data_IF_169878571042
#
_entry.id   IF_169878571042
#
_cell.length_a   1.000
_cell.length_b   1.000
_cell.length_c   1.000
_cell.angle_alpha   90.00
_cell.angle_beta   90.00
_cell.angle_gamma   90.00
#
_symmetry.space_group_name_H-M   'P 1'
#
loop_
_entity.id
_entity.type
_entity.pdbx_description
1 polymer ?
#
# COMPACT_ATOMS: atom_id res chain seq x y z
N UNK A 1 120.06 -27.32 16.06
CA UNK A 1 120.35 -25.65 16.13
C UNK A 1 119.18 -25.38 15.35
N UNK A 2 118.75 -24.65 16.27
CA UNK A 2 117.50 -23.86 15.19
C UNK A 2 117.96 -22.63 14.45
N UNK A 3 117.82 -21.95 13.34
CA UNK A 3 118.12 -21.06 12.43
C UNK A 3 117.34 -20.33 13.00
N UNK A 4 117.71 -18.59 12.91
CA UNK A 4 117.01 -17.59 13.11
C UNK A 4 115.87 -17.21 12.18
N UNK A 5 115.74 -18.05 11.14
CA UNK A 5 114.75 -17.89 9.90
C UNK A 5 113.64 -19.21 10.06
N UNK A 6 114.24 -19.95 10.87
CA UNK A 6 113.48 -21.26 11.15
C UNK A 6 112.08 -20.05 12.73
N UNK A 7 112.82 -19.82 13.59
CA UNK A 7 112.35 -19.00 14.62
C UNK A 7 111.08 -17.92 14.18
N UNK A 8 111.73 -17.15 13.20
CA UNK A 8 110.45 -16.19 12.64
C UNK A 8 109.83 -16.89 11.68
N UNK A 9 109.73 -18.06 11.49
CA UNK A 9 109.00 -18.56 10.61
C UNK A 9 107.69 -19.39 11.54
N UNK A 10 107.70 -20.27 13.07
CA UNK A 10 107.41 -20.31 13.78
C UNK A 10 106.27 -19.39 14.32
N UNK A 11 107.24 -18.07 14.58
CA UNK A 11 106.29 -17.34 15.08
C UNK A 11 105.77 -16.31 14.35
N UNK A 12 105.84 -15.62 13.28
CA UNK A 12 104.70 -15.72 12.23
C UNK A 12 103.15 -16.66 11.90
N UNK A 13 103.62 -18.19 12.17
CA UNK A 13 102.96 -18.75 11.98
C UNK A 13 101.57 -19.07 12.91
N UNK A 14 102.46 -18.30 13.85
CA UNK A 14 101.41 -18.49 15.22
C UNK A 14 100.69 -16.96 15.09
N UNK A 15 101.12 -16.13 14.88
CA UNK A 15 100.46 -14.48 14.89
C UNK A 15 99.39 -14.80 13.88
N UNK A 16 99.68 -15.26 13.12
CA UNK A 16 98.48 -15.53 11.67
C UNK A 16 97.64 -16.39 12.29
N UNK A 17 98.09 -17.46 12.97
CA UNK A 17 97.17 -18.67 13.72
C UNK A 17 96.27 -17.78 14.76
N UNK A 18 96.59 -16.59 15.48
CA UNK A 18 96.05 -15.68 16.67
C UNK A 18 94.92 -14.57 15.92
N UNK A 19 95.64 -14.09 14.92
CA UNK A 19 94.53 -13.45 13.81
C UNK A 19 93.56 -14.20 13.48
N UNK A 20 93.56 -15.83 12.87
CA UNK A 20 92.83 -16.16 12.48
C UNK A 20 91.36 -16.20 13.34
N UNK A 21 91.70 -16.89 15.26
CA UNK A 21 91.11 -17.45 15.81
C UNK A 21 90.41 -16.11 16.18
N UNK A 22 91.00 -14.73 16.74
CA UNK A 22 90.18 -13.54 17.14
C UNK A 22 89.50 -13.16 16.04
N UNK A 23 89.41 -13.17 14.36
CA UNK A 23 88.43 -13.28 13.35
C UNK A 23 86.80 -14.10 13.47
N UNK A 24 87.67 -15.43 14.05
CA UNK A 24 86.40 -16.66 14.07
C UNK A 24 85.67 -15.85 15.28
N UNK A 25 86.12 -15.61 16.44
CA UNK A 25 85.30 -15.24 17.86
C UNK A 25 84.80 -13.90 17.41
N UNK A 26 85.25 -13.00 16.67
CA UNK A 26 84.25 -11.83 16.44
C UNK A 26 83.29 -11.94 15.26
N UNK A 27 83.46 -12.99 14.76
CA UNK A 27 82.19 -13.40 13.42
C UNK A 27 81.25 -14.37 14.41
N UNK A 28 81.72 -15.14 15.78
CA UNK A 28 80.61 -16.10 16.07
C UNK A 28 79.90 -15.38 17.14
N UNK A 29 80.23 -14.07 17.97
CA UNK A 29 79.82 -13.28 18.71
C UNK A 29 78.76 -12.45 17.62
N UNK A 30 78.64 -12.21 16.74
CA UNK A 30 78.21 -11.06 15.33
C UNK A 30 77.03 -12.23 15.54
N UNK A 31 77.41 -13.32 14.88
CA UNK A 31 76.68 -14.40 14.59
C UNK A 31 75.04 -14.70 15.79
N UNK A 32 75.81 -14.34 16.98
CA UNK A 32 74.80 -14.79 18.13
C UNK A 32 74.30 -13.77 18.04
N UNK A 33 74.75 -12.52 18.17
CA UNK A 33 73.79 -11.16 18.25
C UNK A 33 72.60 -11.10 16.93
N UNK A 34 72.95 -11.61 15.56
CA UNK A 34 71.69 -11.69 15.25
C UNK A 34 71.10 -12.55 15.14
N UNK A 35 71.30 -13.86 15.55
CA UNK A 35 70.12 -14.62 15.90
C UNK A 35 69.06 -14.04 17.24
N UNK A 36 69.85 -13.46 18.71
CA UNK A 36 69.27 -12.84 19.47
C UNK A 36 68.09 -11.93 18.64
N UNK A 37 68.30 -11.00 17.92
CA UNK A 37 67.51 -9.99 17.35
C UNK A 37 66.29 -10.77 16.32
N UNK A 38 66.88 -12.16 15.34
CA UNK A 38 65.77 -12.64 14.49
C UNK A 38 64.59 -13.30 15.72
N UNK A 39 65.52 -14.24 17.01
CA UNK A 39 64.53 -14.84 18.12
C UNK A 39 63.35 -13.31 18.71
N UNK A 40 64.06 -12.33 18.64
CA UNK A 40 63.42 -11.32 19.08
C UNK A 40 61.95 -10.78 18.37
N UNK A 41 62.92 -10.70 17.23
CA UNK A 41 61.34 -10.45 15.60
C UNK A 41 60.43 -11.46 15.78
N UNK A 42 60.89 -13.21 15.59
CA UNK A 42 59.71 -13.92 15.63
C UNK A 42 58.77 -14.15 16.54
N UNK A 43 59.21 -13.52 17.96
CA UNK A 43 57.98 -13.58 19.16
C UNK A 43 57.47 -11.95 19.03
N UNK A 44 57.69 -11.34 18.19
CA UNK A 44 57.02 -10.22 17.98
C UNK A 44 56.02 -10.33 16.80
N UNK A 45 56.72 -10.80 15.85
CA UNK A 45 55.49 -11.44 14.73
C UNK A 45 54.60 -12.15 15.03
N UNK A 46 55.00 -13.17 16.18
CA UNK A 46 53.85 -14.11 16.94
C UNK A 46 53.13 -13.15 17.41
N UNK A 47 53.40 -12.47 18.38
CA UNK A 47 52.22 -12.08 19.26
C UNK A 47 51.79 -11.23 18.06
N UNK A 48 51.97 -10.54 17.71
CA UNK A 48 50.96 -9.40 16.43
C UNK A 48 49.80 -10.12 15.81
N UNK A 49 50.49 -11.57 15.33
CA UNK A 49 49.46 -12.36 14.55
C UNK A 49 48.31 -12.62 15.34
N UNK A 50 48.34 -13.39 16.16
CA UNK A 50 48.03 -13.58 17.29
C UNK A 50 46.68 -12.35 18.18
N UNK A 51 47.28 -11.30 17.88
CA UNK A 51 46.00 -10.16 18.63
C UNK A 51 45.21 -10.12 17.06
N UNK A 52 45.87 -9.73 15.88
CA UNK A 52 45.02 -10.08 14.64
C UNK A 52 44.08 -11.45 14.29
N UNK A 53 44.34 -12.28 14.45
CA UNK A 53 43.39 -13.21 14.70
C UNK A 53 42.50 -13.42 15.75
N UNK A 54 42.46 -12.88 17.03
CA UNK A 54 41.82 -12.54 18.05
C UNK A 54 40.59 -11.44 17.82
N UNK A 55 41.13 -10.71 16.59
CA UNK A 55 40.41 -9.06 16.55
C UNK A 55 39.23 -9.51 14.90
N UNK A 56 40.12 -10.60 14.21
CA UNK A 56 39.25 -10.99 13.02
C UNK A 56 37.53 -11.86 13.74
N UNK A 57 38.50 -12.62 14.96
CA UNK A 57 37.11 -13.51 15.56
C UNK A 57 36.28 -12.70 15.92
N UNK A 58 36.67 -11.76 16.80
CA UNK A 58 35.54 -10.46 17.46
C UNK A 58 34.57 -9.99 16.02
N UNK A 59 35.61 -9.56 15.80
CA UNK A 59 35.04 -8.79 14.06
C UNK A 59 34.05 -9.43 13.37
N UNK A 60 34.22 -11.02 12.95
CA UNK A 60 33.08 -11.91 12.28
C UNK A 60 31.74 -12.01 13.31
N UNK A 61 32.04 -12.31 14.78
CA UNK A 61 31.05 -12.59 15.54
C UNK A 61 29.98 -10.99 15.28
N UNK A 62 30.62 -9.80 15.41
CA UNK A 62 29.98 -8.67 15.76
C UNK A 62 29.07 -8.47 14.05
N UNK A 63 29.56 -9.00 13.06
CA UNK A 63 29.25 -9.00 11.75
C UNK A 63 27.74 -10.27 11.53
N UNK A 64 28.21 -11.38 11.95
CA UNK A 64 27.01 -12.41 12.21
C UNK A 64 25.70 -11.76 13.11
N UNK A 65 25.68 -11.33 14.07
CA UNK A 65 25.42 -10.89 14.87
C UNK A 65 24.52 -9.47 14.32
N UNK A 66 24.89 -8.54 13.36
CA UNK A 66 24.33 -7.69 12.76
C UNK A 66 23.46 -8.27 11.56
N UNK A 67 23.87 -9.45 11.17
CA UNK A 67 22.94 -9.51 9.67
C UNK A 67 22.18 -10.23 10.51
N UNK A 68 21.95 -11.20 12.04
CA UNK A 68 20.75 -11.60 12.21
C UNK A 68 19.79 -10.43 12.98
N UNK A 69 20.40 -9.47 13.11
CA UNK A 69 19.44 -8.56 13.69
C UNK A 69 19.13 -7.67 12.05
N UNK A 70 19.58 -7.59 11.31
CA UNK A 70 18.99 -7.06 9.93
C UNK A 70 17.77 -7.95 10.16
N UNK A 71 17.91 -9.04 9.35
CA UNK A 71 17.46 -10.18 8.83
C UNK A 71 15.78 -10.24 10.00
N UNK A 72 15.93 -10.27 11.61
CA UNK A 72 14.59 -10.02 12.27
C UNK A 72 14.03 -8.97 11.95
N UNK A 73 14.66 -7.60 11.76
CA UNK A 73 14.29 -6.44 11.62
C UNK A 73 13.41 -6.54 10.58
N UNK A 74 13.91 -7.18 9.44
CA UNK A 74 13.24 -7.62 7.96
C UNK A 74 11.98 -8.08 8.18
N UNK A 75 11.90 -9.13 8.32
CA UNK A 75 10.95 -10.06 8.77
C UNK A 75 9.71 -9.49 9.52
N UNK A 76 10.24 -8.86 10.81
CA UNK A 76 8.94 -7.76 11.44
C UNK A 76 8.50 -6.81 10.61
N UNK A 77 9.07 -6.39 10.13
CA UNK A 77 8.66 -5.00 9.10
C UNK A 77 7.64 -5.42 8.20
N UNK A 78 8.31 -6.51 7.48
CA UNK A 78 7.36 -7.01 6.46
C UNK A 78 5.94 -7.46 7.02
N UNK A 79 5.75 -8.20 8.10
CA UNK A 79 4.78 -8.35 9.22
C UNK A 79 4.11 -7.32 9.32
N UNK A 80 4.59 -6.11 9.79
CA UNK A 80 3.84 -4.90 10.07
C UNK A 80 2.92 -4.03 9.07
N UNK A 81 4.20 -3.90 7.51
CA UNK A 81 3.56 -3.99 6.28
C UNK A 81 2.10 -4.37 5.87
N UNK A 82 2.26 -6.05 5.94
CA UNK A 82 0.93 -6.97 6.05
C UNK A 82 -0.18 -6.61 6.49
N UNK A 83 -0.01 -6.31 8.25
CA UNK A 83 -0.89 -5.68 8.98
C UNK A 83 -1.77 -4.44 8.74
N UNK A 84 -0.69 -3.46 8.26
CA UNK A 84 -1.01 -2.41 7.84
C UNK A 84 -2.31 -2.50 6.72
N UNK A 85 -1.59 -3.28 5.39
CA UNK A 85 -2.40 -3.28 4.15
C UNK A 85 -3.75 -3.85 4.49
N UNK A 86 -3.70 -4.95 5.43
CA UNK A 86 -4.93 -5.86 5.61
C UNK A 86 -6.29 -4.68 6.46
N UNK A 87 -5.68 -3.45 7.69
CA UNK A 87 -6.42 -2.94 8.26
C UNK A 87 -6.97 -1.88 7.12
N UNK A 88 -5.92 -1.30 6.38
CA UNK A 88 -6.45 0.05 5.17
C UNK A 88 -7.99 -1.12 4.48
N UNK A 89 -7.32 -2.14 4.03
CA UNK A 89 -8.27 -3.20 3.12
C UNK A 89 -10.12 -3.27 4.19
N UNK A 90 -9.82 -3.68 5.56
CA UNK A 90 -10.89 -3.54 6.14
C UNK A 90 -11.27 -2.12 6.80
N UNK A 91 -10.99 -1.44 6.82
CA UNK A 91 -11.17 0.49 7.30
C UNK A 91 -12.02 0.95 5.75
N UNK A 92 -11.50 0.44 4.58
CA UNK A 92 -11.74 0.97 3.50
C UNK A 92 -13.59 0.13 3.04
N UNK A 93 -13.64 -1.09 3.45
CA UNK A 93 -14.63 -2.05 2.93
C UNK A 93 -15.63 -2.18 4.11
N UNK A 94 -15.28 -1.22 5.62
CA UNK A 94 -16.51 -0.91 6.46
C UNK A 94 -17.08 0.46 5.93
N UNK A 95 -15.82 1.18 5.64
CA UNK A 95 -16.69 2.75 5.66
C UNK A 95 -17.40 2.86 3.94
N UNK A 96 -16.85 1.77 3.01
CA UNK A 96 -18.04 1.50 1.98
C UNK A 96 -19.24 1.01 2.58
N UNK A 97 -19.21 0.33 3.15
CA UNK A 97 -20.78 -0.43 3.57
C UNK A 97 -21.55 0.39 4.91
N UNK A 98 -20.95 1.46 4.83
CA UNK A 98 -21.43 2.77 5.79
C UNK A 98 -22.61 3.39 4.45
N UNK A 99 -21.65 3.61 3.04
CA UNK A 99 -22.48 4.06 1.80
C UNK A 99 -23.28 3.48 1.08
N UNK A 100 -23.35 2.17 1.40
CA UNK A 100 -24.01 1.25 0.99
C UNK A 100 -25.87 0.75 1.03
N UNK A 101 -26.13 1.66 2.46
CA UNK A 101 -27.40 2.22 2.99
C UNK A 101 -27.32 3.38 3.65
N UNK A 102 -28.08 4.24 3.19
CA UNK A 102 -27.27 5.52 3.84
C UNK A 102 -28.93 7.00 4.17
N UNK A 103 -29.20 7.37 5.00
CA UNK A 103 -30.23 8.55 4.90
C UNK A 103 -29.19 9.51 5.05
N UNK A 104 -29.31 10.54 3.57
CA UNK A 104 -29.52 11.76 3.66
C UNK A 104 -30.02 12.95 4.17
N UNK A 105 -29.49 13.80 4.62
CA UNK A 105 -30.40 15.00 5.02
C UNK A 105 -30.13 16.51 5.02
N UNK A 106 -30.95 17.24 4.08
CA UNK A 106 -30.40 18.62 3.64
C UNK A 106 -32.05 19.10 4.20
N UNK A 107 -31.50 21.13 4.08
CA UNK A 107 -32.49 21.96 4.82
C UNK A 107 -34.58 21.24 3.70
N UNK A 108 -34.32 21.03 2.44
CA UNK A 108 -35.61 20.50 1.65
C UNK A 108 -35.99 19.06 1.11
N UNK A 109 -35.06 18.43 1.88
CA UNK A 109 -34.95 16.91 1.27
C UNK A 109 -34.64 15.49 2.26
N UNK A 110 -34.92 14.60 2.87
CA UNK A 110 -34.78 13.63 3.01
C UNK A 110 -34.68 11.91 2.07
N UNK A 111 -33.28 12.12 1.86
CA UNK A 111 -32.89 11.26 0.49
C UNK A 111 -32.24 9.31 1.30
N UNK A 112 -33.06 8.73 0.82
CA UNK A 112 -32.73 7.01 1.45
C UNK A 112 -31.96 6.74 -0.06
N UNK A 113 -30.53 6.49 0.57
CA UNK A 113 -29.54 6.24 -0.92
C UNK A 113 -29.30 4.46 -0.75
N UNK A 114 -29.10 3.90 -1.39
CA UNK A 114 -28.26 2.62 -1.43
C UNK A 114 -27.86 2.30 -2.68
N UNK A 115 -26.42 1.24 -2.90
CA UNK A 115 -25.98 0.91 -3.94
C UNK A 115 -25.58 2.22 -4.80
N UNK A 116 -25.38 3.45 -4.02
CA UNK A 116 -24.82 4.44 -4.31
C UNK A 116 -25.40 5.04 -5.12
N UNK A 117 -27.26 4.99 -5.45
CA UNK A 117 -28.32 5.43 -6.21
C UNK A 117 -29.12 6.04 -4.66
N UNK A 118 -29.60 6.79 -5.12
CA UNK A 118 -31.00 7.26 -4.34
C UNK A 118 -32.74 6.35 -4.20
N UNK A 119 -32.92 5.74 -3.57
CA UNK A 119 -33.85 5.15 -4.05
C UNK A 119 -35.20 5.48 -3.24
N UNK A 120 -35.10 6.89 -2.42
CA UNK A 120 -36.72 7.29 -2.11
C UNK A 120 -36.08 8.75 -1.69
N UNK A 121 -37.01 9.64 -1.78
CA UNK A 121 -36.88 11.55 -1.68
C UNK A 121 -37.92 11.86 -1.13
N UNK A 122 -37.91 12.29 0.18
CA UNK A 122 -38.95 13.13 0.67
C UNK A 122 -38.64 14.41 1.12
N UNK A 123 -39.62 15.25 0.14
CA UNK A 123 -39.87 17.00 0.06
C UNK A 123 -40.67 17.04 1.55
N UNK A 124 -39.64 17.87 2.56
CA UNK A 124 -39.88 18.01 3.71
C UNK A 124 -40.93 19.21 3.65
N UNK A 125 -41.60 19.84 2.98
CA UNK A 125 -42.18 20.86 2.56
C UNK A 125 -43.64 20.38 2.46
N UNK A 126 -43.75 19.59 1.41
CA UNK A 126 -44.54 18.60 1.17
C UNK A 126 -45.52 17.67 1.54
N UNK A 127 -44.06 16.98 2.42
CA UNK A 127 -44.04 15.80 2.85
C UNK A 127 -44.75 14.58 1.78
N UNK A 128 -44.12 15.49 -0.01
CA UNK A 128 -44.49 14.01 -0.66
C UNK A 128 -43.32 13.10 -0.94
N UNK A 129 -43.36 11.97 -0.99
CA UNK A 129 -41.71 10.54 -1.25
C UNK A 129 -42.46 10.06 -2.29
N UNK A 130 -41.37 10.12 -3.01
CA UNK A 130 -40.83 9.68 -4.46
C UNK A 130 -40.45 8.18 -4.19
N UNK A 131 -40.36 7.38 -4.82
CA UNK A 131 -40.19 6.13 -4.73
C UNK A 131 -39.28 5.86 -6.26
N UNK A 132 -38.14 5.38 -6.40
CA UNK A 132 -37.35 5.48 -7.63
C UNK A 132 -36.93 4.06 -7.76
N UNK A 133 -36.92 3.73 -9.09
CA UNK A 133 -37.07 2.11 -9.57
C UNK A 133 -35.73 1.95 -10.06
N UNK A 134 -35.31 0.93 -10.29
CA UNK A 134 -33.89 0.80 -11.10
C UNK A 134 -34.08 -0.55 -11.72
N UNK A 135 -33.57 -0.78 -13.17
CA UNK A 135 -33.25 -2.35 -13.63
C UNK A 135 -31.68 -1.64 -14.45
N UNK A 136 -31.52 -3.17 -14.04
CA UNK A 136 -29.39 -2.97 -15.20
C UNK A 136 -29.04 -1.82 -14.57
N UNK A 137 -29.59 -1.53 -13.23
CA UNK A 137 -28.47 -0.11 -12.44
C UNK A 137 -29.42 1.44 -13.28
N UNK A 138 -29.77 1.48 -13.97
CA UNK A 138 -30.46 2.41 -15.13
C UNK A 138 -31.93 2.38 -14.41
N UNK A 139 -32.60 3.95 -14.04
CA UNK A 139 -33.96 4.57 -13.60
C UNK A 139 -35.03 3.84 -14.56
N UNK A 140 -35.93 2.82 -13.86
CA UNK A 140 -36.86 2.22 -14.71
C UNK A 140 -38.19 3.59 -14.67
N UNK A 141 -38.63 3.31 -13.41
CA UNK A 141 -39.63 4.38 -13.05
C UNK A 141 -39.62 5.22 -11.83
N UNK A 142 -40.73 6.09 -11.21
CA UNK A 142 -40.81 6.71 -10.27
C UNK A 142 -41.99 6.84 -9.90
N UNK A 143 -41.93 6.99 -8.41
CA UNK A 143 -43.47 7.22 -7.80
C UNK A 143 -43.64 7.90 -7.09
N UNK A 144 -44.48 8.97 -7.00
CA UNK A 144 -44.41 10.18 -5.65
C UNK A 144 -45.85 10.15 -5.43
N UNK A 145 -46.01 9.81 -4.28
CA UNK A 145 -46.85 10.12 -3.54
C UNK A 145 -47.40 10.90 -2.26
N UNK A 146 -48.45 11.50 -2.33
CA UNK A 146 -49.00 13.01 -1.64
C UNK A 146 -50.45 11.93 -0.84
N UNK A 147 -49.81 12.42 0.73
CA UNK A 147 -51.28 11.81 1.50
C UNK A 147 -51.37 10.09 1.76
N UNK A 148 -50.11 9.67 1.57
CA UNK A 148 -50.65 8.24 1.11
C UNK A 148 -51.27 7.74 -0.71
N UNK A 149 -51.46 8.67 -1.58
CA UNK A 149 -52.38 8.61 -2.38
C UNK A 149 -51.19 8.56 -3.76
N UNK A 150 -50.79 7.86 -4.63
CA UNK A 150 -50.05 8.22 -5.75
C UNK A 150 -50.50 9.58 -6.60
N UNK A 151 -49.86 10.21 -6.74
CA UNK A 151 -49.82 11.55 -7.67
C UNK A 151 -49.22 11.52 -8.68
N UNK A 152 -48.58 11.07 -9.16
CA UNK A 152 -47.63 11.29 -10.63
C UNK A 152 -46.50 10.06 -10.20
N UNK A 153 -46.26 9.13 -11.43
CA UNK A 153 -45.37 8.18 -12.39
C UNK A 153 -44.39 8.49 -13.41
N UNK A 154 -43.22 8.50 -13.40
CA UNK A 154 -42.26 8.75 -14.58
C UNK A 154 -42.25 7.41 -15.18
N UNK A 155 -41.88 7.15 -16.34
CA UNK A 155 -41.24 6.14 -16.66
C UNK A 155 -40.23 6.61 -17.66
N UNK A 156 -38.78 5.64 -17.87
CA UNK A 156 -38.14 5.95 -18.59
C UNK A 156 -37.30 4.76 -19.51
N UNK A 157 -36.62 5.53 -20.59
CA UNK A 157 -35.71 4.40 -21.39
C UNK A 157 -34.57 3.90 -20.75
N UNK A 158 -34.19 2.60 -21.66
CA UNK A 158 -32.82 1.70 -20.85
C UNK A 158 -31.59 2.71 -21.30
N UNK A 159 -31.62 4.03 -21.79
CA UNK A 159 -30.54 5.07 -21.64
C UNK A 159 -30.83 5.97 -20.83
N UNK A 160 -32.33 6.07 -19.87
CA UNK A 160 -32.55 6.87 -18.75
C UNK A 160 -33.19 8.13 -19.43
N UNK A 161 -33.37 8.64 -20.32
CA UNK A 161 -34.25 9.26 -21.13
C UNK A 161 -35.84 9.61 -20.63
N UNK A 162 -36.38 10.64 -20.61
CA UNK A 162 -37.81 10.20 -19.86
C UNK A 162 -38.94 10.09 -21.23
N UNK A 163 -39.49 9.19 -21.08
CA UNK A 163 -40.60 8.11 -22.26
C UNK A 163 -41.84 8.98 -21.97
N UNK A 164 -42.83 8.69 -20.59
CA UNK A 164 -43.97 8.71 -20.12
C UNK A 164 -43.98 9.41 -18.44
N UNK A 165 -45.25 10.53 -18.63
CA UNK A 165 -45.57 10.76 -16.90
C UNK A 165 -47.41 10.34 -17.21
N UNK A 166 -47.04 9.84 -15.74
CA UNK A 166 -48.77 9.92 -15.85
C UNK A 166 -48.86 10.67 -14.28
N UNK A 167 -50.35 11.32 -14.45
CA UNK A 167 -51.18 12.26 -13.17
C UNK A 167 -52.04 11.54 -12.46
N UNK A 168 -52.55 11.43 -11.58
CA UNK A 168 -53.30 10.71 -10.74
C UNK A 168 -53.90 11.40 -9.87
N UNK A 169 -55.82 11.19 -9.72
CA UNK A 169 -56.34 11.47 -8.99
C UNK A 169 -56.44 11.59 -7.43
N UNK A 170 -56.95 11.58 -6.78
CA UNK A 170 -57.01 11.34 -5.25
C UNK A 170 -57.63 10.11 -4.83
N UNK A 171 -58.59 9.46 -5.94
CA UNK A 171 -58.83 7.83 -5.82
C UNK A 171 -58.00 7.01 -6.54
N UNK A 172 -56.60 7.59 -7.04
CA UNK A 172 -55.92 6.59 -7.69
C UNK A 172 -55.80 6.32 -9.54
N UNK A 173 -57.23 7.23 -9.74
CA UNK A 173 -56.97 7.12 -11.57
C UNK A 173 -56.38 7.99 -12.28
N UNK A 174 -56.32 7.46 -13.56
CA UNK A 174 -55.09 8.51 -14.40
C UNK A 174 -56.01 9.41 -14.85
N UNK A 175 -55.36 10.73 -14.86
CA UNK A 175 -56.23 11.99 -14.65
C UNK A 175 -55.50 12.33 -16.23
N UNK A 176 -54.33 12.24 -16.53
CA UNK A 176 -53.34 12.64 -17.80
C UNK A 176 -52.27 11.80 -17.77
N UNK A 177 -52.00 11.44 -19.48
CA UNK A 177 -50.36 11.05 -19.30
C UNK A 177 -49.76 11.76 -20.50
N UNK A 178 -48.57 11.70 -20.17
CA UNK A 178 -47.61 12.49 -21.22
C UNK A 178 -46.83 11.50 -21.77
N UNK A 179 -46.68 11.53 -23.19
CA UNK A 179 -45.42 11.55 -23.98
C UNK A 179 -44.50 12.56 -24.34
N UNK A 180 -43.06 12.13 -23.72
CA UNK A 180 -42.13 13.00 -23.93
C UNK A 180 -41.27 12.35 -25.58
N UNK A 181 -40.73 13.76 -26.30
CA UNK A 181 -39.68 13.36 -27.50
C UNK A 181 -37.92 12.88 -26.67
N UNK A 182 -37.20 13.37 -27.69
CA UNK A 182 -36.24 12.69 -27.62
C UNK A 182 -35.54 13.52 -26.58
N UNK A 183 -35.68 14.92 -26.65
CA UNK A 183 -35.13 16.17 -26.26
C UNK A 183 -35.76 16.31 -24.98
N UNK A 184 -37.18 15.56 -24.26
CA UNK A 184 -37.57 15.67 -23.14
C UNK A 184 -38.69 16.57 -23.35
N UNK A 185 -39.03 16.97 -24.20
CA UNK A 185 -40.51 17.75 -24.51
C UNK A 185 -41.64 16.99 -24.32
N UNK A 186 -42.81 17.70 -23.84
CA UNK A 186 -43.97 17.14 -24.14
C UNK A 186 -44.77 16.81 -26.02
N UNK A 187 -44.75 15.40 -26.22
CA UNK A 187 -44.90 15.65 -27.38
C UNK A 187 -46.30 15.21 -27.92
N UNK A 188 -47.11 14.89 -26.57
CA UNK A 188 -48.42 14.80 -26.51
C UNK A 188 -49.05 14.79 -25.12
N UNK A 189 -50.17 14.66 -24.74
CA UNK A 189 -51.10 14.64 -23.27
C UNK A 189 -52.83 13.79 -24.09
N UNK A 190 -52.93 13.05 -22.91
CA UNK A 190 -53.97 12.75 -22.77
C UNK A 190 -54.65 12.52 -21.44
N UNK A 191 -55.70 13.27 -21.48
CA UNK A 191 -56.47 13.62 -20.98
C UNK A 191 -57.73 12.75 -20.40
N UNK A 192 -57.80 12.01 -19.07
CA UNK A 192 -59.00 11.01 -19.23
C UNK A 192 -60.30 12.29 -17.96
N UNK A 193 -61.45 11.21 -18.59
CA UNK A 193 -62.28 12.04 -18.41
C UNK A 193 -63.44 10.83 -17.69
N UNK A 194 -63.82 10.93 -16.17
CA UNK A 194 -64.56 10.14 -15.89
C UNK A 194 -65.85 10.33 -15.35
N UNK A 195 -66.83 9.01 -15.31
CA UNK A 195 -67.80 9.17 -14.56
C UNK A 195 -68.17 9.18 -13.09
N UNK A 196 -69.12 9.22 -12.21
CA UNK A 196 -69.55 9.17 -11.04
C UNK A 196 -68.95 7.73 -10.66
N UNK A 197 -69.35 6.78 -11.74
CA UNK A 197 -68.77 4.98 -11.19
C UNK A 197 -67.22 5.33 -11.12
N UNK A 198 -66.14 5.89 -11.25
CA UNK A 198 -64.94 6.01 -12.10
C UNK A 198 -64.69 5.04 -13.78
N UNK A 199 -65.64 5.17 -14.24
CA UNK A 199 -64.96 4.47 -15.61
C UNK A 199 -64.96 5.82 -16.46
N UNK A 200 -63.84 5.22 -17.23
CA UNK A 200 -63.74 6.33 -18.33
C UNK A 200 -64.60 7.08 -19.29
N UNK A 201 -65.31 7.28 -19.47
CA UNK A 201 -66.38 7.70 -20.54
C UNK A 201 -65.67 8.40 -21.47
N UNK A 202 -64.75 9.23 -21.60
CA UNK A 202 -63.97 10.39 -22.97
C UNK A 202 -62.27 10.28 -22.58
N UNK A 203 -61.62 10.60 -23.67
CA UNK A 203 -60.10 10.60 -23.83
C UNK A 203 -59.58 11.32 -24.61
N UNK A 204 -59.44 12.61 -24.59
CA UNK A 204 -58.70 13.50 -24.94
C UNK A 204 -57.28 13.84 -25.27
N UNK A 205 -56.69 13.30 -26.58
CA UNK A 205 -55.63 13.72 -26.82
C UNK A 205 -54.98 14.80 -27.53
N UNK A 206 -54.08 15.81 -26.63
CA UNK A 206 -53.35 16.73 -27.76
C UNK A 206 -51.71 16.26 -27.95
N UNK A 207 -51.86 16.93 -29.59
CA UNK A 207 -50.15 17.06 -29.44
C UNK A 207 -49.77 18.06 -29.80
N UNK A 208 -48.60 18.39 -29.64
CA UNK A 208 -47.84 19.26 -29.38
C UNK A 208 -46.58 19.51 -30.48
#
# INVERSE_FOLDING_TARGET
MITPLMVITIVSSIAILLTIIIAYKKINDSNKLVIDELNKLQTFMSSQFKELDENNTSMTKKVENLQSNIDSSFVATQKSLQHIRLDNIINFHTELAKYKNGIYEDDHFIQEVGECKVLKLVDKKTNETTNIYYEGGIKNFTETFADNCIKHKMYYSKDGSLLKGEDFNKAGSLVFSYQYDEAGEISSKTEYIYDDNNNIIDEITTKY
#
